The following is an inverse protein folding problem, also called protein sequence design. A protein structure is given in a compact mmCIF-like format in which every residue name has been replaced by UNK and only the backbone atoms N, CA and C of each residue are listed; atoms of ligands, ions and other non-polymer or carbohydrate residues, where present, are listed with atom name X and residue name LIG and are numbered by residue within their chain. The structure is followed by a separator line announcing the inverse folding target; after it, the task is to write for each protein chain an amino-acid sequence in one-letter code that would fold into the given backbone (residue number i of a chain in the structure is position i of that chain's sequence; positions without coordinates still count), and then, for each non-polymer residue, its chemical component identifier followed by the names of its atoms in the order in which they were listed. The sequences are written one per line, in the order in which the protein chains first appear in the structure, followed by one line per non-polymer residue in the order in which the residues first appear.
data_IF_887234419800
#
_entry.id   IF_887234419800
#
_cell.length_a   1.000
_cell.length_b   1.000
_cell.length_c   1.000
_cell.angle_alpha   90.00
_cell.angle_beta   90.00
_cell.angle_gamma   90.00
#
_symmetry.space_group_name_H-M   'P 1'
#
loop_
_entity.id
_entity.type
_entity.pdbx_description
1 polymer ?
#
# COMPACT_ATOMS: atom_id res chain seq x y z
N UNK A 1 12.75 3.98 -4.88
CA UNK A 1 12.55 3.36 -5.96
C UNK A 1 11.79 1.59 -5.24
N UNK A 2 10.86 0.62 -5.47
CA UNK A 2 10.59 -0.51 -5.18
C UNK A 2 11.31 -1.86 -6.23
N UNK A 3 12.50 -2.30 -5.66
CA UNK A 3 13.28 -3.25 -6.98
C UNK A 3 12.90 -4.60 -6.61
N UNK A 4 13.25 -5.47 -7.26
CA UNK A 4 13.85 -6.88 -6.85
C UNK A 4 15.37 -6.77 -6.56
N UNK A 5 16.06 -8.13 -6.19
CA UNK A 5 17.15 -8.60 -5.20
C UNK A 5 17.44 -7.62 -4.25
N UNK A 6 18.06 -8.30 -3.36
CA UNK A 6 18.41 -8.07 -2.12
C UNK A 6 19.29 -6.95 -2.00
N UNK A 7 19.37 -6.20 -2.09
CA UNK A 7 20.48 -4.80 -2.06
C UNK A 7 19.58 -3.30 -1.88
N UNK A 8 19.68 -2.85 -0.93
CA UNK A 8 18.96 -1.45 -1.27
C UNK A 8 19.75 -0.37 -1.09
N UNK A 9 20.38 0.55 -0.93
CA UNK A 9 20.69 1.88 -0.46
C UNK A 9 19.76 2.89 -1.07
N UNK A 10 18.95 2.92 -0.23
CA UNK A 10 17.49 3.58 0.03
C UNK A 10 16.61 3.60 -1.06
N UNK A 11 16.17 1.81 -0.92
CA UNK A 11 15.17 1.65 -1.90
C UNK A 11 13.86 0.56 -1.17
N UNK A 12 13.16 0.41 -1.03
CA UNK A 12 12.54 -1.13 -1.03
C UNK A 12 13.03 -2.45 -1.85
N UNK A 13 13.66 -3.25 -1.21
CA UNK A 13 13.94 -4.12 -2.02
C UNK A 13 12.70 -5.34 -1.82
N UNK A 14 12.73 -5.64 -2.63
CA UNK A 14 11.76 -7.03 -2.63
C UNK A 14 12.16 -7.96 -3.38
N UNK A 15 11.91 -9.80 -3.19
CA UNK A 15 12.34 -10.54 -4.06
C UNK A 15 12.06 -10.29 -5.87
N UNK A 16 13.00 -11.12 -6.28
CA UNK A 16 12.29 -10.83 -8.06
C UNK A 16 10.88 -11.11 -8.15
N UNK A 17 10.38 -11.96 -7.91
CA UNK A 17 8.70 -12.73 -7.60
C UNK A 17 7.70 -11.48 -7.02
N UNK A 18 8.31 -10.83 -5.85
CA UNK A 18 7.84 -10.04 -5.42
C UNK A 18 7.51 -8.82 -6.19
N UNK A 19 8.62 -8.00 -6.66
CA UNK A 19 8.57 -7.34 -7.67
C UNK A 19 7.70 -6.97 -9.05
N UNK A 20 8.12 -8.54 -9.53
CA UNK A 20 7.08 -8.61 -10.47
C UNK A 20 5.99 -8.85 -10.13
N UNK A 21 4.96 -8.91 -9.28
CA UNK A 21 3.91 -8.62 -9.18
C UNK A 21 3.34 -7.51 -8.89
N UNK A 22 3.82 -7.05 -7.86
CA UNK A 22 3.92 -5.12 -8.05
C UNK A 22 3.32 -4.73 -9.33
N UNK A 23 4.99 -5.20 -10.16
CA UNK A 23 5.00 -3.87 -11.73
C UNK A 23 4.00 -4.53 -12.03
N UNK A 24 3.22 -5.95 -12.40
CA UNK A 24 2.04 -6.01 -13.03
C UNK A 24 0.80 -5.54 -12.95
N UNK A 25 0.47 -5.24 -11.17
CA UNK A 25 -0.57 -4.53 -10.80
C UNK A 25 -0.73 -3.08 -11.02
N UNK A 26 0.66 -2.31 -10.47
CA UNK A 26 0.61 -1.61 -10.98
C UNK A 26 0.56 -0.66 -12.33
N UNK A 27 1.06 -1.22 -13.45
CA UNK A 27 1.23 -1.30 -14.61
C UNK A 27 0.09 -1.29 -15.64
N UNK A 28 -1.65 -2.57 -14.75
CA UNK A 28 -2.57 -2.26 -14.91
C UNK A 28 -3.47 -1.45 -14.67
N UNK A 29 -3.07 -0.83 -13.22
CA UNK A 29 -3.85 0.29 -12.74
C UNK A 29 -3.40 1.11 -13.40
N UNK A 30 -2.36 1.80 -13.92
CA UNK A 30 -2.16 2.79 -14.60
C UNK A 30 -2.50 2.74 -15.85
N UNK A 31 -2.52 1.48 -17.09
CA UNK A 31 -2.91 1.47 -18.31
C UNK A 31 -4.61 1.51 -18.17
N UNK A 32 -5.39 1.19 -17.10
CA UNK A 32 -6.59 1.31 -16.82
C UNK A 32 -7.41 2.75 -16.40
N UNK A 33 -6.47 3.74 -16.33
CA UNK A 33 -6.27 5.36 -15.76
C UNK A 33 -6.71 5.43 -14.41
N UNK A 34 -5.96 4.67 -13.65
CA UNK A 34 -5.62 5.23 -12.43
C UNK A 34 -4.09 6.14 -12.37
N UNK A 35 -4.48 7.52 -12.26
CA UNK A 35 -3.27 8.30 -12.49
C UNK A 35 -2.47 8.21 -11.44
N UNK A 36 -2.38 7.48 -10.23
CA UNK A 36 -1.29 6.93 -9.58
C UNK A 36 -1.75 6.01 -8.45
N UNK A 37 -0.85 5.20 -7.65
CA UNK A 37 -0.87 4.22 -6.90
C UNK A 37 -0.37 4.81 -5.78
N UNK A 38 -0.85 4.65 -4.45
CA UNK A 38 -0.79 4.90 -2.97
C UNK A 38 -0.09 3.93 -2.27
N UNK A 39 0.99 3.64 -2.12
CA UNK A 39 1.99 3.12 -1.34
C UNK A 39 1.66 3.53 0.08
N UNK A 40 1.10 2.23 1.07
CA UNK A 40 1.50 2.14 2.45
C UNK A 40 2.26 1.36 2.80
N UNK A 41 2.74 1.95 4.14
CA UNK A 41 3.96 1.55 4.79
C UNK A 41 3.79 1.61 6.33
N UNK A 42 4.12 0.31 6.70
CA UNK A 42 3.51 0.05 8.51
C UNK A 42 5.34 -0.59 9.01
N UNK A 43 5.28 -0.27 10.08
CA UNK A 43 6.65 -0.71 11.05
C UNK A 43 6.86 -2.70 10.91
N UNK A 44 5.52 -2.75 10.89
CA UNK A 44 4.66 -4.50 11.19
C UNK A 44 3.55 -4.66 10.78
N UNK A 45 3.01 -5.79 10.92
CA UNK A 45 1.55 -5.78 10.90
C UNK A 45 1.21 -5.45 12.48
N UNK A 46 0.12 -4.55 12.78
CA UNK A 46 0.40 -3.59 13.51
C UNK A 46 -0.83 -4.35 14.29
N UNK A 47 -1.14 -6.01 15.08
CA UNK A 47 -1.20 -5.93 15.81
C UNK A 47 -1.39 -5.75 17.00
N UNK A 48 -2.74 -5.81 18.24
CA UNK A 48 -2.58 -5.35 19.27
C UNK A 48 -1.11 -5.76 19.89
N UNK A 49 -0.65 -7.51 19.43
CA UNK A 49 0.38 -8.08 20.45
C UNK A 49 1.86 -7.54 19.41
N UNK A 50 1.73 -7.11 18.50
CA UNK A 50 2.85 -6.74 18.26
C UNK A 50 2.97 -4.90 18.68
N UNK A 51 2.08 -4.49 18.94
CA UNK A 51 1.94 -3.05 19.47
C UNK A 51 2.53 -3.30 20.86
N UNK A 52 2.28 -3.99 21.22
CA UNK A 52 2.57 -4.47 23.04
C UNK A 52 4.08 -4.50 22.87
N UNK A 53 4.42 -5.71 22.01
CA UNK A 53 5.85 -5.98 21.94
C UNK A 53 6.77 -4.87 21.69
N UNK A 54 6.28 -3.92 20.95
CA UNK A 54 7.14 -2.89 21.10
C UNK A 54 7.29 -1.81 21.11
N UNK A 55 6.36 -1.61 22.75
CA UNK A 55 5.65 -0.76 23.19
C UNK A 55 6.90 0.74 23.93
N UNK A 56 7.90 -0.03 24.09
CA UNK A 56 9.78 1.25 24.31
C UNK A 56 9.78 1.35 23.21
N UNK A 57 9.27 1.17 22.19
CA UNK A 57 10.62 2.34 21.18
C UNK A 57 10.06 3.25 21.16
N UNK A 58 11.11 4.00 20.83
CA UNK A 58 11.38 5.50 20.28
C UNK A 58 9.74 6.08 19.39
N UNK A 59 9.51 5.15 18.67
CA UNK A 59 8.88 5.65 17.78
C UNK A 59 7.15 5.15 17.55
N UNK A 60 6.87 4.50 19.18
CA UNK A 60 6.00 3.92 19.80
C UNK A 60 4.61 5.02 19.31
N UNK A 61 4.78 6.22 19.34
CA UNK A 61 3.92 7.15 19.15
C UNK A 61 3.33 8.32 17.61
N UNK A 62 4.20 7.20 17.20
CA UNK A 62 3.80 7.94 15.74
C UNK A 62 3.89 6.35 14.96
N UNK A 63 3.53 5.36 15.65
CA UNK A 63 3.24 3.52 15.64
C UNK A 63 1.81 3.82 16.00
N UNK A 64 1.42 4.52 16.65
CA UNK A 64 -0.04 5.17 17.36
C UNK A 64 -0.68 5.64 16.49
N UNK A 65 -0.02 6.32 15.69
CA UNK A 65 -1.12 7.55 14.60
C UNK A 65 -1.15 6.68 13.60
N UNK A 66 -0.57 5.58 13.30
CA UNK A 66 -0.55 4.84 11.80
C UNK A 66 -1.73 3.77 12.40
N UNK A 67 -2.11 3.03 13.81
CA UNK A 67 -2.66 1.73 13.60
C UNK A 67 -4.33 2.40 13.31
N UNK A 68 -4.92 2.73 13.27
CA UNK A 68 -6.04 3.16 12.86
C UNK A 68 -6.41 3.09 11.49
N UNK A 69 -5.02 3.62 10.77
CA UNK A 69 -5.35 3.62 9.30
C UNK A 69 -5.40 1.61 8.80
N UNK A 70 -3.83 1.10 9.55
CA UNK A 70 -3.89 0.04 9.18
C UNK A 70 -5.02 -0.83 9.58
N UNK A 71 -5.86 -0.76 10.85
CA UNK A 71 -6.94 -1.82 11.06
C UNK A 71 -8.29 -1.25 10.12
N UNK A 72 -8.91 -0.25 9.37
CA UNK A 72 -9.21 0.12 8.66
C UNK A 72 -9.56 -0.73 7.56
N UNK A 73 -7.94 -0.26 7.03
CA UNK A 73 -7.55 -1.22 6.08
C UNK A 73 -7.63 -2.74 6.16
N UNK A 74 -7.24 -3.47 7.49
CA UNK A 74 -7.28 -4.86 7.34
C UNK A 74 -9.20 -5.26 7.21
N UNK A 75 -9.81 -4.58 8.02
CA UNK A 75 -11.36 -4.99 8.33
C UNK A 75 -12.16 -4.60 7.24
N UNK A 76 -11.30 -3.81 6.27
CA UNK A 76 -12.39 -3.25 4.78
C UNK A 76 -11.75 -3.64 3.85
N UNK A 77 -10.63 -3.41 3.82
CA UNK A 77 -9.98 -4.13 2.29
C UNK A 77 -10.12 -2.79 1.56
N UNK A 78 -9.80 -1.18 2.27
CA UNK A 78 -10.15 0.07 1.33
C UNK A 78 -9.06 1.04 2.48
N UNK A 79 -8.19 1.44 1.19
CA UNK A 79 -7.61 2.27 1.97
C UNK A 79 -8.26 3.86 3.05
N UNK A 80 -7.93 3.78 4.10
CA UNK A 80 -8.26 4.85 4.51
C UNK A 80 -7.77 6.29 3.79
N UNK A 81 -8.06 7.71 3.90
CA UNK A 81 -8.38 8.61 3.58
C UNK A 81 -7.26 8.94 5.16
N UNK A 82 -5.83 9.85 4.72
CA UNK A 82 -4.93 10.03 5.33
C UNK A 82 -4.84 11.73 5.59
N UNK A 83 -4.33 12.21 6.57
CA UNK A 83 -4.22 13.57 6.33
C UNK A 83 -3.28 14.09 7.38
N UNK A 84 -2.30 15.33 7.60
CA UNK A 84 -1.24 15.28 8.61
C UNK A 84 -1.69 17.38 9.11
N UNK A 85 -2.15 16.97 10.34
CA UNK A 85 -2.79 18.07 11.17
C UNK A 85 -1.35 18.24 11.99
N UNK A 86 -0.98 19.80 12.36
CA UNK A 86 -0.24 19.96 13.44
C UNK A 86 1.00 18.35 13.47
N UNK A 87 1.06 18.23 12.51
CA UNK A 87 2.74 17.31 12.15
C UNK A 87 2.18 15.56 12.68
N UNK A 88 0.75 15.47 12.94
CA UNK A 88 0.24 14.34 13.08
C UNK A 88 -0.51 13.48 12.18
N UNK A 89 -0.67 12.47 11.83
CA UNK A 89 -1.04 11.64 11.15
C UNK A 89 -2.78 11.41 11.46
N UNK A 90 -3.63 11.66 10.92
CA UNK A 90 -5.34 11.67 10.91
C UNK A 90 -5.55 10.83 9.72
N UNK A 91 -6.08 9.83 10.77
CA UNK A 91 -6.86 8.90 9.45
C UNK A 91 -8.86 9.14 9.62
N UNK A 92 -9.35 9.52 8.18
CA UNK A 92 -10.46 9.40 8.37
C UNK A 92 -11.58 8.14 7.18
N UNK A 93 -12.15 8.73 7.14
CA UNK A 93 -13.21 7.27 6.19
C UNK A 93 -12.91 7.81 4.78
N UNK A 94 -12.50 7.27 3.64
CA UNK A 94 -12.70 7.45 2.16
C UNK A 94 -13.88 8.43 2.02
N UNK A 95 -13.83 9.43 1.41
CA UNK A 95 -15.23 10.51 0.93
C UNK A 95 -15.39 9.47 0.03
N UNK A 96 -16.79 8.97 -0.34
CA UNK A 96 -17.57 8.06 -1.26
C UNK A 96 -17.59 9.40 -2.41
N UNK A 97 -16.29 8.91 -3.19
CA UNK A 97 -16.55 8.93 -4.25
C UNK A 97 -16.83 7.68 -5.48
N UNK A 98 -17.96 7.69 -6.03
CA UNK A 98 -18.05 6.27 -7.17
C UNK A 98 -17.31 6.54 -7.56
N UNK A 99 -16.21 5.44 -7.78
CA UNK A 99 -15.16 5.08 -8.74
C UNK A 99 -15.94 4.40 -9.78
N UNK A 100 -15.97 5.53 -10.76
CA UNK A 100 -16.40 4.95 -12.15
C UNK A 100 -15.66 3.61 -12.85
N UNK A 101 -15.65 2.34 -12.56
CA UNK A 101 -14.87 1.46 -12.87
C UNK A 101 -15.04 1.35 -14.95
N UNK A 102 -13.59 1.11 -15.17
CA UNK A 102 -13.43 0.66 -16.85
C UNK A 102 -14.22 0.03 -16.91
N UNK A 103 -15.00 -0.68 -17.61
CA UNK A 103 -15.36 -1.84 -17.87
C UNK A 103 -14.06 -3.27 -18.81
N UNK A 104 -13.96 -4.10 -18.20
CA UNK A 104 -13.00 -5.04 -18.68
C UNK A 104 -13.16 -5.51 -20.04
N UNK A 105 -11.89 -4.80 -20.44
CA UNK A 105 -11.24 -5.42 -21.80
C UNK A 105 -10.59 -6.59 -21.43
N UNK A 106 -11.11 -7.62 -21.48
CA UNK A 106 -10.97 -9.26 -21.47
C UNK A 106 -10.33 -9.12 -23.02
N UNK A 107 -8.75 -9.09 -23.40
CA UNK A 107 -8.38 -9.15 -24.66
C UNK A 107 -6.60 -9.09 -24.50
N UNK A 108 -6.21 -9.74 -23.66
CA UNK A 108 -4.69 -9.93 -23.34
C UNK A 108 -4.81 -12.05 -23.85
N UNK A 109 -4.88 -11.75 -25.58
CA UNK A 109 -4.06 -13.04 -26.29
C UNK A 109 -2.63 -12.87 -25.69
N UNK A 110 -1.66 -13.59 -25.15
CA UNK A 110 -0.66 -14.00 -25.51
C UNK A 110 0.00 -14.59 -26.76
N UNK A 111 0.45 -13.45 -27.59
CA UNK A 111 0.94 -14.02 -28.64
C UNK A 111 2.29 -14.67 -28.61
N UNK A 112 2.18 -15.91 -29.13
CA UNK A 112 3.35 -17.18 -28.77
C UNK A 112 4.33 -16.50 -30.07
N UNK A 113 5.94 -16.53 -29.36
CA UNK A 113 6.76 -15.79 -30.06
C UNK A 113 7.28 -17.50 -30.98
N UNK A 114 7.85 -16.53 -31.77
CA UNK A 114 8.15 -17.65 -33.13
C UNK A 114 9.32 -18.38 -32.56
#
# INVERSE_FOLDING_TARGET
MIHGACVSVGCYAMTDSGIDEIFQFVTAALVFGQPSVQVSIYPFRMTDANMQRHKYSYYKDFWAQLKPGYDYFEQTHKPPTVSIVDGRYVVSKPLSHEVVQPQLASNYTLSEAK
#
